data_IF_000349302326
#
_entry.id   IF_000349302326
#
_cell.length_a   1.000
_cell.length_b   1.000
_cell.length_c   1.000
_cell.angle_alpha   90.00
_cell.angle_beta   90.00
_cell.angle_gamma   90.00
#
_symmetry.space_group_name_H-M   'P 1'
#
loop_
_entity.id
_entity.type
_entity.pdbx_description
1 polymer ?
#
# COMPACT_ATOMS: atom_id res chain seq x y z
N UNK A 1 5.55 49.76 16.12
CA UNK A 1 5.08 48.71 17.47
C UNK A 1 4.92 47.21 16.65
N UNK A 2 5.94 46.67 16.66
CA UNK A 2 5.97 45.03 16.00
C UNK A 2 4.72 44.11 15.99
N UNK A 3 4.43 43.75 15.05
CA UNK A 3 3.65 42.86 14.62
C UNK A 3 3.80 41.47 15.18
N UNK A 4 3.53 40.28 16.05
CA UNK A 4 3.75 38.99 16.06
C UNK A 4 3.33 38.09 15.56
N UNK A 5 4.52 37.50 14.73
CA UNK A 5 3.77 36.83 14.36
C UNK A 5 4.48 35.52 15.33
N UNK A 6 3.61 34.88 16.02
CA UNK A 6 3.83 33.83 16.87
C UNK A 6 2.27 32.79 16.51
N UNK A 7 2.16 31.58 16.05
CA UNK A 7 1.26 30.78 15.99
C UNK A 7 0.30 30.43 14.76
N UNK A 8 1.26 30.71 14.05
CA UNK A 8 0.28 29.80 12.74
C UNK A 8 1.38 28.57 11.76
N UNK A 9 2.05 27.70 12.67
CA UNK A 9 3.04 26.59 12.11
C UNK A 9 2.27 25.45 13.05
N UNK A 10 1.55 25.51 13.70
CA UNK A 10 1.03 24.30 14.19
C UNK A 10 -0.26 23.47 13.57
N UNK A 11 -1.32 24.71 12.65
CA UNK A 11 -2.54 24.16 12.19
C UNK A 11 -2.04 23.99 10.79
N UNK A 12 -0.89 24.03 10.18
CA UNK A 12 -0.74 23.70 8.90
C UNK A 12 -0.04 22.32 8.79
N UNK A 13 0.50 22.01 9.86
CA UNK A 13 0.86 20.64 9.63
C UNK A 13 0.01 19.72 9.64
N UNK A 14 -1.17 20.09 11.00
CA UNK A 14 -1.98 19.45 10.78
C UNK A 14 -3.20 19.20 9.55
N UNK A 15 -3.06 20.09 8.48
CA UNK A 15 -3.66 20.09 7.50
C UNK A 15 -3.20 19.14 6.63
N UNK A 16 -1.91 19.04 6.59
CA UNK A 16 -0.90 18.39 5.58
C UNK A 16 -1.08 16.83 6.05
N UNK A 17 -1.69 16.95 7.42
CA UNK A 17 -1.31 15.26 7.78
C UNK A 17 -3.18 14.60 7.60
N UNK A 18 -3.97 15.20 7.70
CA UNK A 18 -4.87 14.78 6.88
C UNK A 18 -5.27 14.77 5.87
N UNK A 19 -4.42 15.59 5.12
CA UNK A 19 -4.59 15.65 3.66
C UNK A 19 -3.97 14.47 3.19
N UNK A 20 -2.68 14.00 3.64
CA UNK A 20 -2.03 12.91 3.49
C UNK A 20 -2.44 10.99 3.60
N UNK A 21 -3.00 11.36 5.08
CA UNK A 21 -4.08 10.09 4.93
C UNK A 21 -4.71 9.94 3.89
N UNK A 22 -6.13 11.04 3.49
CA UNK A 22 -7.00 10.99 2.78
C UNK A 22 -6.42 10.33 1.27
N UNK A 23 -5.06 10.74 1.48
CA UNK A 23 -4.73 10.75 -0.27
C UNK A 23 -4.43 8.94 0.16
N UNK A 24 -3.78 8.52 1.19
CA UNK A 24 -3.21 7.05 1.26
C UNK A 24 -4.72 6.51 1.21
N UNK A 25 -5.83 6.93 1.89
CA UNK A 25 -6.87 5.50 1.56
C UNK A 25 -7.69 6.19 0.30
N UNK A 26 -7.69 7.07 -0.47
CA UNK A 26 -7.95 7.03 -1.35
C UNK A 26 -7.07 6.52 -2.53
N UNK A 27 -5.56 6.02 -2.48
CA UNK A 27 -4.99 5.16 -3.03
C UNK A 27 -5.10 3.70 -2.83
N UNK A 28 -6.16 3.17 -1.55
CA UNK A 28 -6.03 2.00 -1.37
C UNK A 28 -7.75 1.73 -1.88
N UNK A 29 -8.61 2.74 -1.91
CA UNK A 29 -9.74 2.66 -2.47
C UNK A 29 -9.59 2.59 -4.00
N UNK A 30 -8.79 2.98 -4.57
CA UNK A 30 -8.41 3.06 -6.10
C UNK A 30 -7.91 1.63 -6.47
N UNK A 31 -7.34 1.41 -5.53
CA UNK A 31 -6.71 -0.04 -5.88
C UNK A 31 -7.70 -1.32 -5.93
N UNK A 32 -8.14 -1.13 -4.76
CA UNK A 32 -9.06 -2.17 -4.88
C UNK A 32 -10.54 -2.18 -6.04
N UNK A 33 -10.92 -0.92 -6.09
CA UNK A 33 -11.63 -0.98 -7.52
C UNK A 33 -10.88 -1.59 -8.70
N UNK A 34 -10.16 -0.93 -9.11
CA UNK A 34 -8.75 -1.31 -9.92
C UNK A 34 -8.95 -2.89 -10.02
N UNK A 35 -8.85 -3.34 -9.46
CA UNK A 35 -8.58 -5.15 -8.61
C UNK A 35 -10.05 -5.57 -9.04
N UNK A 36 -10.90 -4.93 -8.75
CA UNK A 36 -12.42 -5.62 -8.93
C UNK A 36 -12.71 -5.78 -10.52
N UNK A 37 -12.22 -4.37 -11.15
CA UNK A 37 -12.52 -3.88 -12.78
C UNK A 37 -11.56 -5.05 -13.14
N UNK A 38 -10.25 -5.50 -13.13
CA UNK A 38 -9.71 -6.38 -13.64
C UNK A 38 -10.52 -7.66 -13.56
N UNK A 39 -10.70 -8.34 -12.18
CA UNK A 39 -11.06 -9.40 -12.05
C UNK A 39 -12.10 -9.90 -13.15
N UNK A 40 -13.09 -8.92 -13.21
CA UNK A 40 -14.31 -8.94 -14.19
C UNK A 40 -13.46 -9.10 -15.76
N UNK A 41 -12.38 -8.78 -16.04
CA UNK A 41 -12.13 -8.70 -17.25
C UNK A 41 -11.74 -10.32 -17.55
N UNK A 42 -11.68 -10.22 -18.97
CA UNK A 42 -10.78 -11.63 -19.47
C UNK A 42 -9.71 -12.34 -18.68
N UNK A 43 -9.19 -13.95 -18.45
CA UNK A 43 -8.20 -13.93 -17.95
C UNK A 43 -7.10 -13.66 -19.21
N UNK A 44 -6.10 -12.85 -18.48
CA UNK A 44 -4.60 -12.52 -19.10
C UNK A 44 -5.08 -11.14 -19.22
N UNK A 45 -6.07 -10.44 -18.94
CA UNK A 45 -6.23 -8.70 -19.00
C UNK A 45 -5.37 -7.91 -17.66
N UNK A 46 -4.42 -7.67 -17.99
CA UNK A 46 -3.61 -6.89 -17.16
C UNK A 46 -3.63 -5.56 -17.51
N UNK A 47 -3.02 -4.65 -16.44
CA UNK A 47 -2.57 -2.91 -17.10
C UNK A 47 -1.37 -2.88 -15.39
N UNK A 48 -0.60 -1.94 -16.16
CA UNK A 48 0.41 -1.51 -15.36
C UNK A 48 -0.36 -0.25 -14.50
N UNK A 49 0.14 -0.34 -12.95
CA UNK A 49 -0.59 0.88 -12.10
C UNK A 49 0.87 1.91 -11.80
N UNK A 50 0.39 3.56 -11.52
CA UNK A 50 1.72 3.71 -11.46
C UNK A 50 1.01 3.97 -9.18
N UNK A 51 1.70 3.88 -8.63
CA UNK A 51 0.98 4.12 -7.32
C UNK A 51 1.82 5.60 -6.31
N UNK A 52 1.05 6.70 -6.38
CA UNK A 52 1.98 7.85 -6.31
C UNK A 52 1.83 8.09 -4.79
N UNK A 53 2.65 7.34 -3.62
CA UNK A 53 2.27 7.27 -2.60
C UNK A 53 2.52 8.92 -1.85
N UNK A 54 2.08 9.34 -0.32
CA UNK A 54 2.28 10.11 0.14
C UNK A 54 3.81 10.19 0.67
N UNK A 55 4.90 11.00 1.64
CA UNK A 55 5.78 10.92 2.03
C UNK A 55 5.90 10.15 3.21
N UNK A 56 6.47 9.87 3.14
CA UNK A 56 6.94 8.47 4.48
C UNK A 56 5.88 7.44 4.71
N UNK A 57 5.24 7.12 3.47
CA UNK A 57 4.43 5.76 3.38
C UNK A 57 4.95 4.63 2.81
N UNK A 58 4.91 3.73 3.07
CA UNK A 58 5.04 2.14 2.65
C UNK A 58 4.16 1.30 2.84
N UNK A 59 3.84 1.17 1.56
CA UNK A 59 2.91 0.08 1.27
C UNK A 59 3.58 -1.39 1.19
N UNK A 60 2.86 -2.66 1.45
CA UNK A 60 3.36 -3.68 1.21
C UNK A 60 2.29 -4.57 1.15
N UNK A 61 2.69 -5.95 -0.27
CA UNK A 61 1.82 -6.45 -0.67
C UNK A 61 1.94 -7.77 -0.22
N UNK A 62 1.40 -8.63 0.46
CA UNK A 62 1.55 -9.74 1.28
C UNK A 62 1.01 -10.82 0.44
N UNK A 63 1.91 -11.95 0.77
CA UNK A 63 1.59 -13.49 0.55
C UNK A 63 1.35 -13.60 2.07
N UNK A 64 0.16 -14.52 2.54
CA UNK A 64 0.12 -14.19 4.14
C UNK A 64 0.73 -15.52 4.42
N UNK A 65 0.99 -16.56 3.28
CA UNK A 65 1.55 -17.97 3.57
C UNK A 65 3.23 -17.54 3.10
N UNK A 66 4.07 -16.80 2.75
CA UNK A 66 5.14 -16.57 2.50
C UNK A 66 6.46 -16.00 3.51
N UNK A 67 7.03 -16.30 3.76
CA UNK A 67 8.30 -15.93 4.84
C UNK A 67 8.86 -14.01 4.18
N UNK A 68 9.18 -13.97 5.33
CA UNK A 68 10.54 -12.71 5.36
C UNK A 68 10.83 -12.98 3.76
N UNK A 69 11.11 -11.63 2.91
CA UNK A 69 11.47 -11.82 1.64
C UNK A 69 12.74 -10.23 1.39
N UNK A 70 13.45 -10.44 1.04
CA UNK A 70 15.01 -9.81 1.06
C UNK A 70 15.18 -9.28 -0.36
N UNK A 71 15.12 -8.37 -1.17
CA UNK A 71 15.38 -8.03 -1.87
C UNK A 71 16.59 -6.98 -2.24
N UNK A 72 17.33 -6.76 -2.95
CA UNK A 72 18.48 -6.51 -3.26
C UNK A 72 18.11 -4.45 -3.06
N UNK A 73 17.06 -4.20 -3.43
CA UNK A 73 16.38 -2.53 -2.73
C UNK A 73 15.70 -2.70 -1.49
N UNK A 74 15.99 -2.27 -0.21
CA UNK A 74 15.60 -2.46 1.21
C UNK A 74 14.44 -1.66 1.30
N UNK A 75 14.15 -0.93 0.07
CA UNK A 75 12.50 -0.52 0.29
C UNK A 75 11.72 -1.72 -0.39
N UNK A 76 12.17 -2.22 -1.07
CA UNK A 76 12.01 -3.36 -1.49
C UNK A 76 11.14 -5.18 -0.64
N UNK A 77 12.31 -4.79 0.10
CA UNK A 77 12.00 -5.62 1.13
C UNK A 77 11.19 -6.29 2.32
N UNK A 78 10.35 -7.20 2.49
CA UNK A 78 9.82 -7.42 2.87
C UNK A 78 9.76 -8.52 4.57
N UNK A 79 9.81 -7.50 5.55
CA UNK A 79 10.56 -8.11 7.03
C UNK A 79 9.48 -7.84 7.64
N UNK A 80 8.49 -8.03 8.48
CA UNK A 80 7.67 -8.04 9.37
C UNK A 80 8.09 -7.93 10.55
N UNK A 81 7.92 -7.44 11.48
CA UNK A 81 7.63 -7.82 13.21
C UNK A 81 6.88 -8.87 13.12
N UNK A 82 7.74 -10.03 13.69
CA UNK A 82 6.78 -11.26 14.35
C UNK A 82 5.09 -11.13 15.03
N UNK A 83 5.42 -10.06 15.20
CA UNK A 83 3.75 -9.27 16.28
C UNK A 83 2.57 -9.07 15.10
N UNK A 84 3.46 -7.91 14.35
CA UNK A 84 2.48 -7.61 12.86
C UNK A 84 2.30 -8.71 11.64
N UNK A 85 3.05 -9.72 11.58
CA UNK A 85 3.02 -10.93 10.70
C UNK A 85 1.99 -11.97 11.68
N UNK A 86 1.48 -11.66 12.84
CA UNK A 86 0.51 -12.43 13.15
C UNK A 86 -0.67 -11.73 13.34
N UNK A 87 -0.64 -10.36 13.17
CA UNK A 87 -2.11 -10.14 13.19
C UNK A 87 -2.08 -9.79 11.39
N UNK A 88 -1.36 -10.05 10.55
CA UNK A 88 -1.86 -9.61 8.87
C UNK A 88 -2.21 -10.97 8.75
N UNK A 89 -2.02 -12.31 9.45
CA UNK A 89 -2.39 -13.61 9.32
C UNK A 89 -4.13 -13.78 9.74
N UNK A 90 -3.95 -13.34 10.66
CA UNK A 90 -5.30 -13.35 11.61
C UNK A 90 -6.22 -12.69 10.70
N UNK A 91 -6.09 -11.65 10.14
CA UNK A 91 -7.20 -10.72 9.47
C UNK A 91 -6.95 -10.94 8.15
N UNK A 92 -6.18 -12.09 7.79
CA UNK A 92 -5.86 -12.40 5.99
C UNK A 92 -5.63 -10.75 5.26
N UNK A 93 -4.69 -10.00 5.71
CA UNK A 93 -4.36 -8.51 5.07
C UNK A 93 -3.76 -9.23 3.91
N UNK A 94 -3.84 -8.61 2.95
CA UNK A 94 -3.02 -8.61 1.71
C UNK A 94 -2.20 -7.49 1.04
N UNK A 95 -3.00 -6.67 2.07
CA UNK A 95 -1.98 -5.11 2.36
C UNK A 95 -1.49 -4.84 3.56
N UNK A 96 -0.59 -4.91 3.61
CA UNK A 96 -0.05 -4.02 5.11
C UNK A 96 1.17 -2.40 4.58
N UNK A 97 0.31 -1.53 5.35
CA UNK A 97 0.92 -0.87 5.02
C UNK A 97 1.20 0.49 6.41
N UNK A 98 2.65 1.25 6.12
CA UNK A 98 2.71 2.19 7.03
C UNK A 98 2.72 3.50 6.81
N UNK A 99 2.49 4.70 7.43
CA UNK A 99 1.95 5.77 7.43
C UNK A 99 2.61 6.87 8.79
N UNK A 100 3.04 7.72 8.90
CA UNK A 100 3.33 8.65 9.82
C UNK A 100 3.61 7.87 10.74
N UNK A 101 3.91 6.40 10.99
CA UNK A 101 4.40 5.49 12.08
C UNK A 101 3.82 4.82 12.72
N UNK A 102 2.29 4.94 12.01
CA UNK A 102 1.28 3.72 12.18
C UNK A 102 1.10 3.03 11.59
N UNK A 103 1.13 1.49 11.75
CA UNK A 103 0.66 0.03 11.08
C UNK A 103 -0.57 0.11 11.19
N UNK A 104 -0.92 -0.48 9.39
CA UNK A 104 -2.33 -1.00 9.45
C UNK A 104 -2.50 -1.78 8.20
N UNK A 105 -3.30 -2.66 8.28
CA UNK A 105 -3.93 -3.60 7.54
C UNK A 105 -5.14 -3.07 6.58
N UNK A 106 -5.36 -4.12 5.59
CA UNK A 106 -6.36 -3.56 4.55
C UNK A 106 -6.56 -5.36 3.38
N UNK A 107 -7.51 -5.43 3.63
CA UNK A 107 -8.10 -6.78 2.30
C UNK A 107 -8.45 -6.84 1.60
N UNK A 108 -7.75 -6.57 0.16
CA UNK A 108 -8.39 -6.25 -0.87
C UNK A 108 -8.66 -7.70 -1.51
N UNK A 109 -10.33 -7.89 -1.76
CA UNK A 109 -10.70 -9.07 -2.60
C UNK A 109 -10.41 -9.14 -3.67
N UNK A 110 -10.28 -10.78 -4.18
CA UNK A 110 -9.91 -10.92 -5.36
C UNK A 110 -8.68 -10.52 -5.70
N UNK A 111 -7.82 -10.19 -5.02
CA UNK A 111 -6.37 -10.07 -5.01
C UNK A 111 -5.46 -10.63 -4.62
N UNK A 112 -4.30 -11.33 -5.47
CA UNK A 112 -3.61 -12.69 -4.57
C UNK A 112 -2.00 -11.48 -4.98
N UNK A 113 -1.05 -12.08 -4.10
CA UNK A 113 0.29 -11.65 -4.03
C UNK A 113 0.85 -12.98 -4.04
N UNK A 114 2.08 -13.06 -5.15
CA UNK A 114 2.56 -14.32 -5.52
C UNK A 114 4.15 -14.23 -4.18
N UNK A 115 4.55 -13.15 -4.13
CA UNK A 115 5.81 -12.76 -3.36
C UNK A 115 5.73 -11.65 -2.82
N UNK A 116 5.70 -11.81 -1.32
CA UNK A 116 5.70 -10.20 -0.65
C UNK A 116 6.75 -9.43 -1.52
N UNK A 117 6.13 -7.56 -1.05
CA UNK A 117 6.92 -6.95 -1.41
C UNK A 117 6.07 -5.67 -1.42
N UNK A 118 7.25 -4.68 -0.91
CA UNK A 118 7.02 -3.47 -1.03
C UNK A 118 7.20 -2.20 -1.43
N UNK A 119 6.70 -1.02 -1.52
CA UNK A 119 6.54 0.00 -2.59
C UNK A 119 6.86 1.52 -1.40
N UNK A 120 7.64 2.55 -2.10
CA UNK A 120 7.42 3.82 -1.39
C UNK A 120 7.42 4.50 -3.04
N UNK A 121 7.07 6.09 -2.26
CA UNK A 121 7.02 6.77 -3.46
C UNK A 121 6.21 7.11 -4.46
N UNK A 122 6.80 7.05 -5.37
CA UNK A 122 6.10 6.56 -7.28
C UNK A 122 6.74 5.58 -7.55
N UNK A 123 5.83 4.32 -7.62
CA UNK A 123 6.20 3.16 -8.15
C UNK A 123 5.30 2.44 -8.48
N UNK A 124 5.42 1.94 -9.58
CA UNK A 124 4.72 0.96 -10.52
C UNK A 124 4.39 -0.42 -10.53
N UNK A 125 3.17 -1.03 -10.15
CA UNK A 125 2.84 -2.21 -10.46
C UNK A 125 1.90 -2.60 -11.27
N UNK A 126 2.33 -4.01 -11.43
CA UNK A 126 1.29 -4.83 -12.30
C UNK A 126 0.27 -5.88 -11.96
N UNK A 127 -0.76 -5.53 -12.46
CA UNK A 127 -2.29 -5.94 -12.07
C UNK A 127 -2.71 -6.86 -13.20
N UNK A 128 -2.87 -8.32 -13.50
CA UNK A 128 -3.32 -9.41 -14.23
C UNK A 128 -4.13 -10.61 -13.96
N UNK A 129 -5.35 -10.24 -14.37
CA UNK A 129 -6.64 -11.14 -14.15
C UNK A 129 -5.86 -12.66 -14.40
N UNK A 130 -5.81 -13.48 -13.28
CA UNK A 130 -5.02 -14.87 -13.85
C UNK A 130 -5.75 -16.02 -13.53
N UNK A 131 -7.36 -15.46 -14.44
CA UNK A 131 -8.68 -16.52 -14.39
C UNK A 131 -9.31 -16.73 -12.89
N UNK A 132 -8.47 -16.72 -12.03
CA UNK A 132 -8.71 -17.37 -10.42
C UNK A 132 -8.81 -16.19 -9.72
N UNK A 133 -8.05 -15.27 -9.78
CA UNK A 133 -7.68 -14.19 -8.83
C UNK A 133 -7.19 -13.01 -9.77
N UNK A 134 -6.94 -11.92 -8.91
CA UNK A 134 -5.96 -10.64 -9.74
C UNK A 134 -4.85 -10.51 -8.77
N UNK A 135 -3.94 -11.00 -9.87
CA UNK A 135 -2.15 -11.52 -9.17
C UNK A 135 -1.75 -9.84 -9.31
N UNK A 136 -1.03 -9.45 -8.54
CA UNK A 136 -0.04 -8.14 -8.35
C UNK A 136 1.62 -8.94 -8.26
N UNK A 137 2.13 -7.70 -9.28
CA UNK A 137 3.77 -7.99 -9.13
C UNK A 137 3.83 -6.68 -9.53
N UNK A 138 5.52 -6.48 -8.51
CA UNK A 138 6.41 -5.29 -9.14
C UNK A 138 6.31 -5.09 -10.60
N UNK A 139 6.27 -4.28 -10.90
CA UNK A 139 6.32 -3.70 -12.70
C UNK A 139 8.16 -3.09 -12.89
#
# INVERSE_FOLDING_TARGET
>A
MGIMIVFVFEQILAILGISSQAQLQSILDKLDKDVQMIYNQAEGSGIPEELNLPAETKICFVNISDSPHFYTDPKKTWNPDPVYLNIIKENSYNVWYEYNGKRNGHKIDNMAVRKSFCVTGSSKIYMENNGVSVGITWA
#
